data_IF_928341141493
#
_entry.id   IF_928341141493
#
_cell.length_a   1.000
_cell.length_b   1.000
_cell.length_c   1.000
_cell.angle_alpha   90.00
_cell.angle_beta   90.00
_cell.angle_gamma   90.00
#
_symmetry.space_group_name_H-M   'P 1'
#
loop_
_entity.id
_entity.type
_entity.pdbx_description
1 polymer ?
#
# COMPACT_ATOMS: atom_id res chain seq x y z
N UNK A 1 -18.75 17.17 4.19
CA UNK A 1 -19.36 15.63 4.31
C UNK A 1 -18.98 14.64 3.51
N UNK A 2 -19.27 13.74 3.79
CA UNK A 2 -18.45 12.64 2.96
C UNK A 2 -19.83 11.89 1.74
N UNK A 3 -19.45 12.23 0.84
CA UNK A 3 -20.46 11.85 -0.21
C UNK A 3 -21.39 10.42 0.15
N UNK A 4 -22.68 10.29 0.33
CA UNK A 4 -23.21 9.10 -0.02
C UNK A 4 -22.84 8.05 -1.27
N UNK A 5 -23.28 6.94 -0.44
CA UNK A 5 -22.89 5.63 -1.35
C UNK A 5 -23.69 6.16 -2.84
N UNK A 6 -23.23 5.61 -4.11
CA UNK A 6 -23.91 6.32 -5.29
C UNK A 6 -25.06 4.53 -5.53
N UNK A 7 -26.65 4.15 -5.55
CA UNK A 7 -26.76 3.14 -5.55
C UNK A 7 -27.14 2.90 -7.72
N UNK A 8 -26.55 1.84 -8.13
CA UNK A 8 -26.52 2.20 -9.01
C UNK A 8 -26.33 0.38 -9.69
N UNK A 9 -26.69 0.26 -11.00
CA UNK A 9 -26.40 -1.08 -11.63
C UNK A 9 -25.09 -0.68 -12.55
N UNK A 10 -24.14 -0.99 -12.94
CA UNK A 10 -23.28 -1.26 -14.03
C UNK A 10 -23.07 -2.57 -14.36
N UNK A 11 -22.95 -2.82 -16.25
CA UNK A 11 -23.45 -2.86 -17.20
C UNK A 11 -22.86 -3.43 -18.78
N UNK A 12 -22.36 -3.90 -19.13
CA UNK A 12 -22.05 -4.00 -20.51
C UNK A 12 -20.55 -4.48 -20.52
N UNK A 13 -19.57 -4.08 -19.08
CA UNK A 13 -18.14 -4.46 -18.88
C UNK A 13 -17.93 -5.96 -19.08
N UNK A 14 -16.83 -6.37 -18.93
CA UNK A 14 -16.37 -7.38 -18.68
C UNK A 14 -15.59 -7.12 -17.31
N UNK A 15 -16.28 -8.28 -16.49
CA UNK A 15 -16.13 -7.82 -14.61
C UNK A 15 -15.15 -9.33 -14.03
N UNK A 16 -14.47 -8.94 -13.57
CA UNK A 16 -13.51 -9.92 -13.08
C UNK A 16 -14.01 -10.12 -11.27
N UNK A 17 -14.91 -11.84 -11.43
CA UNK A 17 -15.39 -12.62 -10.44
C UNK A 17 -15.03 -13.77 -10.53
N UNK A 18 -15.42 -14.44 -9.27
CA UNK A 18 -15.01 -15.54 -9.32
C UNK A 18 -13.76 -16.55 -9.93
N UNK A 19 -12.58 -15.28 -9.96
CA UNK A 19 -11.50 -15.68 -10.54
C UNK A 19 -11.47 -15.62 -11.88
N UNK A 20 -13.00 -15.53 -12.83
CA UNK A 20 -12.55 -15.06 -14.02
C UNK A 20 -13.15 -13.65 -14.87
N UNK A 21 -12.73 -13.58 -15.75
CA UNK A 21 -13.70 -12.40 -16.41
C UNK A 21 -14.75 -12.93 -17.48
N UNK A 22 -15.72 -12.07 -16.92
CA UNK A 22 -17.17 -12.64 -17.24
C UNK A 22 -18.06 -11.61 -17.69
N UNK A 23 -19.06 -11.33 -18.84
CA UNK A 23 -19.74 -10.11 -19.31
C UNK A 23 -21.10 -10.52 -17.97
N UNK A 24 -21.08 -9.75 -16.76
CA UNK A 24 -22.31 -9.59 -15.97
C UNK A 24 -22.69 -8.29 -15.74
N UNK A 25 -23.58 -7.78 -14.80
CA UNK A 25 -23.91 -6.64 -14.05
C UNK A 25 -23.32 -6.69 -12.81
N UNK A 26 -22.49 -5.38 -12.05
CA UNK A 26 -22.47 -5.28 -10.97
C UNK A 26 -23.57 -4.33 -10.23
N UNK A 27 -24.31 -4.68 -9.20
CA UNK A 27 -24.64 -3.86 -8.63
C UNK A 27 -24.18 -3.19 -7.46
N UNK A 28 -23.88 -1.63 -7.48
CA UNK A 28 -23.73 -1.02 -5.88
C UNK A 28 -25.24 -0.92 -5.41
N UNK A 29 -24.78 -0.88 -3.83
CA UNK A 29 -26.16 -0.13 -3.27
C UNK A 29 -25.94 -0.11 -1.26
N UNK A 30 -26.09 0.88 -1.24
CA UNK A 30 -25.65 1.19 0.50
C UNK A 30 -23.95 1.08 0.77
N UNK A 31 -23.21 1.38 -0.33
CA UNK A 31 -21.98 1.13 -0.15
C UNK A 31 -21.55 -0.65 -0.33
N UNK A 32 -22.28 -1.41 -0.60
CA UNK A 32 -22.40 -2.96 -0.91
C UNK A 32 -22.28 -3.67 -2.28
N UNK A 33 -22.03 -4.67 -2.23
CA UNK A 33 -22.28 -5.45 -3.84
C UNK A 33 -23.71 -5.81 -3.97
N UNK A 34 -24.92 -5.36 -4.33
CA UNK A 34 -26.09 -5.68 -4.46
C UNK A 34 -26.19 -6.89 -5.32
N UNK A 35 -27.89 -6.92 -5.01
CA UNK A 35 -28.62 -7.88 -6.80
C UNK A 35 -29.78 -7.00 -7.41
N UNK A 36 -30.06 -5.92 -6.52
CA UNK A 36 -31.65 -5.19 -6.80
C UNK A 36 -31.48 -4.46 -7.99
N UNK A 37 -32.80 -4.35 -9.39
CA UNK A 37 -32.80 -3.12 -10.06
C UNK A 37 -32.48 -2.01 -9.48
N UNK A 38 -31.34 -1.45 -10.15
CA UNK A 38 -30.88 0.07 -9.70
C UNK A 38 -30.72 0.88 -11.22
N UNK A 39 -30.81 2.36 -11.33
CA UNK A 39 -29.97 2.50 -12.30
C UNK A 39 -28.85 2.44 -13.27
N UNK A 40 -29.24 2.23 -14.44
CA UNK A 40 -28.11 1.62 -15.37
C UNK A 40 -26.86 2.10 -15.64
N UNK A 41 -26.05 2.20 -15.49
CA UNK A 41 -24.89 2.86 -16.04
C UNK A 41 -24.33 1.87 -17.28
N UNK A 42 -24.04 1.56 -18.50
CA UNK A 42 -23.33 1.18 -19.50
C UNK A 42 -21.92 1.46 -19.70
N UNK A 43 -21.12 0.12 -19.44
CA UNK A 43 -20.14 0.58 -19.45
C UNK A 43 -19.23 -0.40 -20.44
N UNK A 44 -19.80 -0.84 -21.92
CA UNK A 44 -19.41 -1.61 -22.67
C UNK A 44 -18.25 -0.64 -23.56
N UNK A 45 -17.55 -1.85 -23.32
CA UNK A 45 -15.75 -1.76 -23.77
C UNK A 45 -14.95 -1.32 -22.38
N UNK A 46 -15.66 -1.24 -21.23
CA UNK A 46 -14.68 -1.44 -20.20
C UNK A 46 -14.44 -2.74 -19.48
N UNK A 47 -13.87 -2.59 -18.47
CA UNK A 47 -13.09 -3.95 -17.47
C UNK A 47 -13.84 -3.14 -15.58
N UNK A 48 -14.67 -3.86 -15.43
CA UNK A 48 -14.83 -3.81 -13.93
C UNK A 48 -14.09 -4.57 -13.05
N UNK A 49 -12.83 -4.07 -12.29
CA UNK A 49 -11.94 -5.01 -11.71
C UNK A 49 -12.43 -4.27 -10.12
N UNK A 50 -12.21 -5.46 -8.94
CA UNK A 50 -12.19 -5.52 -7.74
C UNK A 50 -11.06 -4.27 -6.91
N UNK A 51 -11.40 -3.35 -6.81
CA UNK A 51 -10.00 -2.16 -6.11
C UNK A 51 -9.39 -2.82 -5.67
N UNK A 52 -8.24 -1.81 -5.82
CA UNK A 52 -7.09 -1.98 -5.80
C UNK A 52 -6.54 -2.09 -3.90
N UNK A 53 -5.96 -2.61 -3.50
CA UNK A 53 -5.57 -2.59 -2.09
C UNK A 53 -4.27 -2.91 -2.28
N UNK A 54 -3.26 -1.59 -1.53
CA UNK A 54 -2.06 -1.20 -1.52
C UNK A 54 -1.77 -1.38 -0.20
N UNK A 55 -0.17 -2.36 0.27
CA UNK A 55 0.08 -2.93 1.28
C UNK A 55 0.97 -1.91 1.97
N UNK A 56 1.64 -1.23 1.17
CA UNK A 56 3.10 -0.39 1.34
C UNK A 56 3.12 0.66 0.17
N UNK A 57 2.91 2.11 0.57
CA UNK A 57 3.45 3.34 -0.16
C UNK A 57 4.01 4.12 0.50
N UNK A 58 5.34 4.75 0.39
CA UNK A 58 6.00 5.95 0.42
C UNK A 58 5.89 7.04 -0.30
N UNK A 59 5.03 6.88 -1.75
CA UNK A 59 4.25 7.87 -2.26
C UNK A 59 4.16 9.28 -1.68
N UNK A 60 3.24 8.80 -0.76
CA UNK A 60 2.58 10.50 0.01
C UNK A 60 3.73 11.03 0.17
N UNK A 61 4.48 10.93 0.68
CA UNK A 61 6.21 11.82 1.31
C UNK A 61 5.86 13.13 0.05
N UNK A 62 5.75 12.64 -1.47
CA UNK A 62 5.79 14.01 -2.37
C UNK A 62 4.39 14.95 -2.32
N UNK A 63 3.50 14.30 -1.43
CA UNK A 63 2.29 15.54 -0.93
C UNK A 63 2.79 15.91 0.08
N UNK A 64 3.33 15.71 1.12
CA UNK A 64 3.29 16.33 2.32
C UNK A 64 4.60 17.24 2.49
N UNK A 65 5.37 16.96 1.91
CA UNK A 65 7.22 17.32 2.25
C UNK A 65 7.07 17.42 0.56
N UNK A 66 6.82 17.84 -0.97
CA UNK A 66 7.35 18.38 -2.13
C UNK A 66 8.80 19.08 -2.27
N UNK A 67 8.98 19.56 -1.05
CA UNK A 67 10.25 19.96 -0.88
C UNK A 67 10.45 20.41 0.50
N UNK A 68 11.91 19.62 1.06
CA UNK A 68 12.33 19.65 2.51
C UNK A 68 12.36 20.71 2.97
N UNK A 69 12.42 22.08 2.49
CA UNK A 69 12.83 22.43 3.12
C UNK A 69 11.50 23.85 3.44
N UNK A 70 9.77 23.42 3.02
CA UNK A 70 9.08 23.83 2.91
C UNK A 70 7.92 22.86 2.91
N UNK A 71 7.57 22.64 4.06
CA UNK A 71 6.77 21.24 4.57
C UNK A 71 5.34 22.21 4.55
N UNK A 72 4.35 21.15 4.05
CA UNK A 72 2.41 21.74 4.07
C UNK A 72 2.04 21.04 5.31
N UNK A 73 0.91 21.78 5.74
CA UNK A 73 0.36 20.99 6.34
C UNK A 73 -0.07 20.15 6.58
N UNK A 74 0.25 18.75 7.17
CA UNK A 74 -0.36 17.13 7.11
C UNK A 74 -1.47 16.88 6.32
N UNK A 75 -2.53 17.46 6.90
CA UNK A 75 -3.87 17.41 6.31
C UNK A 75 -3.75 17.65 4.74
N UNK A 76 -3.64 18.52 4.48
CA UNK A 76 -3.60 18.74 3.52
C UNK A 76 -3.01 18.23 2.10
N UNK A 77 -1.94 17.80 2.83
CA UNK A 77 -0.84 16.09 1.68
C UNK A 77 -1.43 15.01 1.95
N UNK A 78 -1.86 15.20 2.97
CA UNK A 78 -3.15 13.54 2.91
C UNK A 78 -4.36 13.65 1.83
N UNK A 79 -4.80 14.70 1.73
CA UNK A 79 -5.94 15.44 1.22
C UNK A 79 -5.64 15.14 -0.53
N UNK A 80 -4.00 15.13 -1.01
CA UNK A 80 -3.86 15.79 -1.84
C UNK A 80 -3.13 14.11 -2.51
N UNK A 81 -3.02 12.83 -1.42
CA UNK A 81 -2.11 11.46 -1.11
C UNK A 81 -4.11 11.05 -1.78
N UNK A 82 -4.88 10.90 -1.04
CA UNK A 82 -6.38 10.68 -0.60
C UNK A 82 -6.71 10.86 -2.53
N UNK A 83 -6.51 11.34 -3.07
CA UNK A 83 -6.68 12.13 -4.63
C UNK A 83 -6.20 11.24 -5.82
N UNK A 84 -4.90 11.34 -5.29
CA UNK A 84 -3.55 10.74 -6.08
C UNK A 84 -4.11 9.14 -6.02
N UNK A 85 -4.17 8.55 -4.95
CA UNK A 85 -4.54 6.89 -4.50
C UNK A 85 -5.47 6.36 -5.03
N UNK A 86 -6.72 7.81 -4.98
CA UNK A 86 -7.94 7.21 -5.69
C UNK A 86 -8.17 7.37 -7.34
N UNK A 87 -7.53 7.79 -7.66
CA UNK A 87 -7.02 8.24 -9.34
C UNK A 87 -6.41 6.78 -9.91
N UNK A 88 -5.36 6.39 -9.34
CA UNK A 88 -4.50 5.20 -9.31
C UNK A 88 -5.33 3.97 -9.11
N UNK A 89 -7.08 3.88 -8.64
CA UNK A 89 -7.60 2.47 -8.63
C UNK A 89 -7.77 1.90 -7.31
N UNK A 90 -7.13 2.86 -6.15
CA UNK A 90 -6.82 2.20 -4.98
C UNK A 90 -8.00 2.64 -3.95
N UNK A 91 -8.26 1.83 -3.48
CA UNK A 91 -9.53 2.02 -2.37
C UNK A 91 -9.28 1.71 -0.91
N UNK A 92 -8.12 0.71 -1.15
CA UNK A 92 -7.61 0.37 0.40
C UNK A 92 -5.78 1.02 0.31
N UNK A 93 -5.76 1.37 1.33
CA UNK A 93 -3.85 1.79 1.40
C UNK A 93 -3.35 2.08 2.42
N UNK A 94 -1.72 1.35 2.58
CA UNK A 94 -1.02 2.09 4.06
C UNK A 94 -0.03 2.86 3.19
N UNK A 95 -0.04 3.60 4.23
CA UNK A 95 1.29 4.76 3.93
C UNK A 95 2.43 4.29 5.00
N UNK A 96 3.16 3.75 4.40
CA UNK A 96 4.65 3.33 5.10
C UNK A 96 5.42 4.83 5.63
N UNK A 97 5.35 5.17 6.98
CA UNK A 97 5.61 6.06 7.58
C UNK A 97 7.10 5.63 8.77
N UNK A 98 8.10 5.98 8.19
CA UNK A 98 9.25 5.49 9.06
C UNK A 98 9.36 6.13 10.75
N UNK A 99 9.53 5.01 11.74
CA UNK A 99 10.02 5.43 13.10
C UNK A 99 11.28 5.04 13.39
N UNK A 100 12.31 6.10 13.20
CA UNK A 100 13.74 5.67 12.74
C UNK A 100 14.73 6.85 13.58
N UNK A 101 16.13 5.87 13.78
CA UNK A 101 17.06 7.02 14.57
C UNK A 101 17.37 8.17 13.73
N UNK A 102 17.23 7.67 12.38
CA UNK A 102 17.41 8.71 11.18
C UNK A 102 17.05 10.13 11.88
N UNK A 103 15.90 10.51 12.20
CA UNK A 103 15.36 11.96 12.93
C UNK A 103 14.63 12.62 11.47
N UNK A 104 14.27 14.11 11.70
CA UNK A 104 13.81 14.57 10.65
C UNK A 104 12.20 13.83 9.75
N UNK A 105 11.93 13.90 9.33
CA UNK A 105 10.72 13.24 8.74
C UNK A 105 10.77 11.64 8.76
N UNK A 106 11.46 11.22 9.65
CA UNK A 106 11.66 9.62 9.82
C UNK A 106 11.33 9.39 10.63
N UNK A 107 11.49 10.81 12.32
CA UNK A 107 11.64 10.52 13.51
C UNK A 107 9.95 10.20 14.13
N UNK A 108 10.11 9.64 15.15
CA UNK A 108 8.99 9.29 15.86
C UNK A 108 7.77 10.28 16.18
N UNK A 109 8.79 11.43 16.30
CA UNK A 109 7.39 12.58 16.27
C UNK A 109 6.91 12.93 15.10
N UNK A 110 7.49 12.73 14.15
CA UNK A 110 7.05 12.77 12.73
C UNK A 110 5.90 11.47 12.36
N UNK A 111 5.78 10.76 12.70
CA UNK A 111 4.83 9.40 12.76
C UNK A 111 3.90 9.38 13.34
N UNK A 112 4.09 10.16 15.00
CA UNK A 112 2.69 10.97 15.59
C UNK A 112 2.38 12.05 14.87
N UNK A 113 2.85 12.86 14.41
CA UNK A 113 2.42 13.88 13.97
C UNK A 113 1.13 13.85 12.62
N UNK A 114 1.55 12.57 11.90
CA UNK A 114 1.01 12.21 10.77
C UNK A 114 -0.19 11.19 11.11
N UNK A 115 -0.33 10.38 12.12
CA UNK A 115 -0.83 9.48 13.24
C UNK A 115 -2.57 10.60 13.30
N UNK A 116 -1.53 11.81 13.58
CA UNK A 116 -3.28 12.35 14.23
C UNK A 116 -3.72 13.18 13.04
N UNK A 117 -2.19 14.36 12.24
CA UNK A 117 -3.54 14.17 10.71
C UNK A 117 -4.00 13.26 10.24
N UNK A 118 -3.67 11.93 10.26
CA UNK A 118 -4.87 10.98 9.14
C UNK A 118 -5.98 10.82 10.36
N UNK A 119 -5.84 10.79 11.29
CA UNK A 119 -7.07 10.89 12.64
C UNK A 119 -8.12 12.12 12.30
N UNK A 120 -7.37 13.08 12.27
CA UNK A 120 -8.49 14.46 11.97
C UNK A 120 -8.81 14.64 10.57
N UNK A 121 -8.43 13.88 9.08
CA UNK A 121 -8.45 13.83 7.85
C UNK A 121 -9.57 12.49 7.78
N UNK A 122 -9.42 11.87 8.43
CA UNK A 122 -10.11 10.67 8.27
C UNK A 122 -11.89 10.90 8.07
N UNK A 123 -12.56 12.17 8.37
CA UNK A 123 -14.02 12.12 8.61
C UNK A 123 -13.85 12.77 6.83
N UNK A 124 -13.41 13.21 6.25
CA UNK A 124 -13.47 13.67 4.74
C UNK A 124 -12.75 12.87 3.07
N UNK A 125 -12.39 11.37 4.36
CA UNK A 125 -11.20 10.28 3.49
C UNK A 125 -11.98 9.69 2.35
N UNK A 126 -11.71 9.69 1.02
CA UNK A 126 -12.36 8.81 0.31
C UNK A 126 -12.46 7.60 -0.01
N UNK A 127 -10.56 6.96 0.20
CA UNK A 127 -9.62 5.98 0.12
C UNK A 127 -9.68 5.68 1.45
N UNK A 128 -9.92 4.38 1.99
CA UNK A 128 -9.73 3.90 3.23
C UNK A 128 -8.12 4.10 3.28
N UNK A 129 -7.70 5.02 3.60
CA UNK A 129 -5.95 5.35 3.91
C UNK A 129 -5.71 4.93 5.57
N UNK A 130 -4.48 3.89 5.52
CA UNK A 130 -3.73 3.49 6.82
C UNK A 130 -2.64 3.69 6.83
N UNK A 131 -1.94 3.53 8.81
CA UNK A 131 -0.84 3.70 8.81
C UNK A 131 -0.22 2.73 8.50
N UNK A 132 1.53 2.38 7.53
CA UNK A 132 2.27 1.20 7.90
C UNK A 132 3.44 2.40 8.84
N UNK A 133 3.80 1.53 10.07
CA UNK A 133 4.99 2.18 10.64
C UNK A 133 6.39 0.97 10.15
N UNK A 134 7.30 1.69 9.59
CA UNK A 134 8.78 1.49 8.92
C UNK A 134 9.49 1.60 10.53
N UNK A 135 9.30 0.36 11.49
CA UNK A 135 10.44 0.52 12.74
C UNK A 135 11.95 -0.30 12.58
N UNK A 136 12.55 0.82 12.65
CA UNK A 136 13.99 0.80 12.88
C UNK A 136 14.29 0.03 14.50
N UNK A 137 15.10 -1.26 13.96
CA UNK A 137 15.53 -2.35 14.97
C UNK A 137 16.02 -1.44 16.04
N UNK A 138 16.98 -0.98 15.71
CA UNK A 138 17.74 -0.28 16.60
C UNK A 138 17.76 1.35 17.14
N UNK A 139 16.24 1.16 17.12
CA UNK A 139 15.38 2.44 18.11
C UNK A 139 15.11 2.14 19.44
N UNK A 140 16.30 0.67 20.37
CA UNK A 140 15.72 0.07 21.40
C UNK A 140 14.91 0.87 22.30
N UNK A 141 15.04 1.93 22.91
CA UNK A 141 14.02 2.82 23.52
C UNK A 141 12.84 2.92 23.30
N UNK A 142 12.55 3.07 22.11
CA UNK A 142 11.24 3.47 21.89
C UNK A 142 9.60 2.41 22.06
N UNK A 143 10.06 2.01 22.71
CA UNK A 143 9.28 0.54 22.95
C UNK A 143 8.06 0.51 23.18
N UNK A 144 8.02 1.46 24.45
CA UNK A 144 6.75 2.26 25.19
C UNK A 144 5.75 2.58 24.15
N UNK A 145 6.59 3.60 23.68
CA UNK A 145 6.25 4.98 22.90
C UNK A 145 5.44 4.73 21.27
N UNK A 146 6.46 3.41 20.94
CA UNK A 146 5.33 3.33 19.74
C UNK A 146 4.03 2.39 19.64
N UNK A 147 3.97 1.61 20.98
CA UNK A 147 3.20 0.75 21.77
C UNK A 147 1.92 1.90 21.53
N UNK A 148 2.40 2.66 22.59
CA UNK A 148 0.97 3.70 23.01
C UNK A 148 1.26 4.57 21.76
N UNK A 149 1.53 4.92 20.42
CA UNK A 149 1.17 5.27 19.13
C UNK A 149 -0.13 4.25 18.65
N UNK A 150 0.09 3.08 18.91
CA UNK A 150 -0.48 2.06 17.72
C UNK A 150 -2.02 2.52 18.67
N UNK A 151 -1.64 1.81 20.10
CA UNK A 151 -3.25 1.88 20.62
C UNK A 151 -4.43 3.26 20.66
N UNK A 152 -2.90 4.34 20.18
CA UNK A 152 -4.13 5.46 20.13
C UNK A 152 -4.26 5.55 18.77
N UNK A 153 -3.66 5.28 17.72
CA UNK A 153 -4.60 5.71 16.41
C UNK A 153 -5.12 4.46 15.68
N UNK A 154 -5.16 3.02 16.43
CA UNK A 154 -5.92 1.97 15.84
C UNK A 154 -4.69 1.55 14.88
N UNK A 155 -2.88 1.83 14.69
CA UNK A 155 -2.19 1.03 13.49
C UNK A 155 -1.76 -0.31 13.91
N UNK A 156 -2.48 -1.50 12.70
CA UNK A 156 -2.83 -2.25 12.61
C UNK A 156 -1.61 -3.07 11.63
N UNK A 157 -0.48 -2.17 11.01
CA UNK A 157 0.42 -2.97 10.44
C UNK A 157 2.16 -2.14 10.55
N UNK A 158 2.90 -2.84 11.21
CA UNK A 158 4.03 -2.21 11.54
C UNK A 158 5.55 -3.57 10.51
N UNK A 159 6.37 -2.90 10.24
CA UNK A 159 7.69 -3.93 9.22
C UNK A 159 8.68 -3.27 10.34
N UNK A 160 9.64 -4.01 10.51
CA UNK A 160 11.08 -4.32 10.70
C UNK A 160 11.87 -3.82 9.80
N UNK A 161 12.39 -2.90 10.18
CA UNK A 161 13.61 -2.46 9.08
C UNK A 161 14.79 -2.22 9.70
N UNK A 162 16.11 -2.48 8.90
CA UNK A 162 17.40 -2.67 9.00
C UNK A 162 18.40 -2.19 8.45
N UNK A 163 18.84 -0.49 7.84
CA UNK A 163 19.69 -0.19 6.83
C UNK A 163 20.54 0.57 7.66
N UNK A 164 21.12 0.08 9.12
CA UNK A 164 22.27 1.12 9.79
C UNK A 164 23.30 0.58 8.96
N UNK A 165 23.70 -0.30 8.82
CA UNK A 165 25.31 -0.60 8.18
C UNK A 165 24.89 -0.67 7.00
N UNK A 166 23.97 -0.02 6.11
CA UNK A 166 24.20 0.61 4.79
C UNK A 166 24.26 1.85 5.10
N UNK A 167 23.83 2.44 6.02
CA UNK A 167 23.59 4.14 6.23
C UNK A 167 25.34 4.63 6.71
N UNK A 168 26.13 3.51 7.33
CA UNK A 168 27.27 3.26 7.83
C UNK A 168 28.14 3.55 6.68
N UNK A 169 28.10 2.52 5.67
CA UNK A 169 28.84 2.53 4.72
C UNK A 169 28.98 3.76 3.80
N UNK A 170 27.46 4.21 3.62
CA UNK A 170 27.49 5.42 2.70
C UNK A 170 28.30 6.39 3.34
N UNK A 171 27.86 6.55 4.85
CA UNK A 171 28.90 7.53 5.42
C UNK A 171 30.08 7.99 5.29
N UNK A 172 30.82 6.28 4.79
CA UNK A 172 31.78 6.45 4.61
C UNK A 172 32.49 6.63 2.78
N UNK A 173 31.92 5.99 1.89
CA UNK A 173 31.85 5.64 0.71
C UNK A 173 31.58 7.36 -0.03
N UNK A 174 30.43 8.00 0.72
CA UNK A 174 29.49 8.63 -0.11
C UNK A 174 29.17 10.23 0.71
N UNK A 175 29.72 10.72 1.47
CA UNK A 175 30.00 11.95 2.15
C UNK A 175 28.88 12.73 1.61
N UNK A 176 28.68 13.13 0.66
CA UNK A 176 27.92 13.87 -0.43
C UNK A 176 26.29 13.61 0.25
N UNK A 177 26.16 12.06 -0.07
CA UNK A 177 24.85 11.56 0.63
C UNK A 177 24.15 12.05 2.06
N UNK A 178 25.03 11.27 2.58
CA UNK A 178 25.18 11.73 3.99
C UNK A 178 24.93 12.88 4.77
N UNK A 179 25.62 13.88 4.00
CA UNK A 179 25.46 15.60 4.31
C UNK A 179 24.13 15.66 4.14
N UNK A 180 23.50 15.34 2.68
CA UNK A 180 21.67 15.43 3.01
C UNK A 180 21.24 14.78 3.40
N UNK A 181 21.42 13.89 3.83
CA UNK A 181 20.21 13.13 5.24
C UNK A 181 20.54 13.55 6.36
N UNK A 182 21.80 14.37 6.77
CA UNK A 182 21.92 15.26 7.52
C UNK A 182 20.73 16.64 8.07
N UNK A 183 21.07 17.00 6.74
CA UNK A 183 20.29 18.16 6.66
C UNK A 183 18.68 18.02 6.52
N UNK A 184 18.27 16.70 5.86
CA UNK A 184 16.85 16.22 5.98
C UNK A 184 16.62 16.05 7.51
N UNK A 185 17.58 15.56 8.43
CA UNK A 185 17.16 15.13 9.56
C UNK A 185 17.45 16.72 10.42
N UNK A 186 17.56 17.94 9.96
CA UNK A 186 18.15 19.08 10.63
C UNK A 186 19.48 19.06 11.75
N UNK A 187 20.40 18.36 10.99
CA UNK A 187 21.79 17.73 11.97
C UNK A 187 22.69 18.19 10.76
N UNK A 188 23.75 18.57 11.34
CA UNK A 188 24.77 18.57 10.73
C UNK A 188 25.66 17.19 10.94
N UNK A 189 26.17 17.03 9.49
CA UNK A 189 27.01 15.55 9.07
C UNK A 189 27.51 14.69 10.13
N UNK A 190 28.56 15.70 11.11
CA UNK A 190 28.97 15.08 12.40
C UNK A 190 28.11 14.27 13.60
N UNK A 191 27.07 15.14 13.63
CA UNK A 191 25.50 14.82 14.48
C UNK A 191 25.37 13.67 14.23
N UNK A 192 24.69 13.75 12.63
CA UNK A 192 24.20 12.49 12.11
C UNK A 192 25.32 11.64 12.22
N UNK A 193 26.25 11.29 11.46
CA UNK A 193 27.38 10.30 12.11
C UNK A 193 27.62 9.87 13.42
N UNK A 194 27.17 10.68 14.66
CA UNK A 194 27.13 10.32 15.91
C UNK A 194 25.89 9.75 15.88
N UNK A 195 24.47 9.76 15.65
CA UNK A 195 23.69 9.37 15.99
C UNK A 195 23.44 7.97 15.14
N UNK A 196 24.01 7.57 14.30
CA UNK A 196 24.20 6.22 13.41
C UNK A 196 25.58 5.17 14.10
N UNK A 197 26.82 5.72 14.86
CA UNK A 197 27.65 5.36 15.21
C UNK A 197 26.72 5.00 17.20
N UNK A 198 25.34 6.27 17.84
CA UNK A 198 24.80 5.73 18.78
C UNK A 198 24.03 4.60 18.68
N UNK A 199 22.97 4.73 17.89
CA UNK A 199 22.28 3.40 16.93
C UNK A 199 23.00 1.99 16.67
N UNK A 200 24.23 1.59 16.42
CA UNK A 200 25.14 1.10 16.49
C UNK A 200 25.45 0.30 17.58
N UNK A 201 25.37 1.06 18.76
CA UNK A 201 25.85 0.76 19.96
C UNK A 201 24.62 -0.36 20.69
N UNK A 202 24.00 0.09 20.21
CA UNK A 202 21.95 -0.24 20.95
C UNK A 202 22.16 -1.93 20.13
N UNK A 203 22.96 -2.59 19.05
CA UNK A 203 23.10 -3.72 18.86
C UNK A 203 22.42 -5.05 19.54
N UNK A 204 23.45 -4.65 21.00
CA UNK A 204 23.11 -6.18 22.48
C UNK A 204 22.08 -5.31 22.50
N UNK A 205 20.80 -4.72 22.48
CA UNK A 205 19.47 -4.43 22.65
C UNK A 205 18.43 -4.62 22.17
N UNK A 206 18.82 -4.99 20.82
CA UNK A 206 17.57 -5.29 19.46
C UNK A 206 17.19 -6.83 20.04
N UNK A 207 17.13 -7.90 20.62
CA UNK A 207 16.66 -8.92 20.24
C UNK A 207 15.51 -9.25 21.26
N UNK A 208 15.89 -8.21 22.54
CA UNK A 208 15.11 -8.16 23.54
C UNK A 208 13.77 -7.11 22.97
N UNK A 209 14.80 -5.74 22.65
CA UNK A 209 13.14 -5.14 21.80
C UNK A 209 12.51 -5.07 20.93
N UNK A 210 13.05 -6.49 19.99
CA UNK A 210 12.05 -6.86 18.98
C UNK A 210 10.76 -8.03 19.43
N UNK A 211 11.56 -8.90 20.41
CA UNK A 211 10.34 -9.35 20.87
C UNK A 211 9.50 -8.94 22.18
N UNK A 212 9.91 -7.62 22.68
CA UNK A 212 8.87 -6.91 23.61
C UNK A 212 7.73 -6.42 22.41
N UNK A 213 8.49 -5.88 21.30
CA UNK A 213 7.17 -5.41 20.53
C UNK A 213 6.52 -6.71 19.98
N UNK A 214 6.97 -7.49 19.24
CA UNK A 214 6.08 -8.32 18.98
C UNK A 214 5.16 -9.16 19.75
N UNK A 215 5.40 -9.33 21.35
CA UNK A 215 4.36 -9.86 22.31
C UNK A 215 3.65 -8.55 22.62
N UNK A 216 4.11 -7.28 22.41
CA UNK A 216 2.93 -5.97 22.13
C UNK A 216 2.19 -5.88 20.80
N UNK A 217 2.15 -6.45 19.91
CA UNK A 217 1.69 -6.32 18.63
C UNK A 217 0.88 -7.78 18.35
N UNK A 218 0.97 -8.61 19.09
CA UNK A 218 0.29 -10.09 18.65
C UNK A 218 -0.92 -9.87 19.91
N UNK A 219 -0.77 -9.14 20.98
CA UNK A 219 -1.89 -8.71 22.01
C UNK A 219 -2.67 -8.03 21.27
N UNK A 220 -2.27 -6.92 20.44
CA UNK A 220 -3.03 -5.84 19.85
C UNK A 220 -3.29 -6.52 17.99
N UNK A 221 -3.50 -8.11 18.53
CA UNK A 221 -3.79 -8.20 16.63
C UNK A 221 -2.98 -7.50 15.82
N UNK A 222 -2.53 -6.88 15.46
CA UNK A 222 -1.15 -5.93 14.73
C UNK A 222 -0.42 -6.84 14.17
N UNK A 223 -0.73 -6.81 12.91
CA UNK A 223 0.49 -7.64 11.73
C UNK A 223 1.68 -7.34 11.48
N UNK A 224 1.96 -8.07 11.34
CA UNK A 224 3.93 -7.73 11.11
C UNK A 224 4.89 -8.31 10.40
N UNK A 225 5.70 -7.62 10.04
CA UNK A 225 6.72 -8.39 9.27
C UNK A 225 8.19 -7.52 9.67
N UNK A 226 9.23 -8.10 7.78
CA UNK A 226 10.07 -7.38 8.22
C UNK A 226 10.74 -6.82 6.56
N UNK A 227 11.46 -5.87 6.33
CA UNK A 227 11.89 -5.24 5.20
C UNK A 227 13.21 -5.45 4.77
N UNK A 228 13.27 -5.83 3.11
CA UNK A 228 14.98 -5.48 3.35
C UNK A 228 15.37 -7.18 3.60
N UNK A 229 15.18 -8.17 3.68
CA UNK A 229 15.45 -9.00 4.19
C UNK A 229 16.57 -9.64 3.45
N UNK A 230 18.03 -9.54 3.66
CA UNK A 230 19.13 -10.19 3.06
C UNK A 230 19.69 -11.72 2.59
N UNK A 231 18.73 -12.19 3.51
CA UNK A 231 19.38 -13.38 3.70
C UNK A 231 18.23 -14.40 4.50
N UNK A 232 18.38 -15.97 4.05
CA UNK A 232 17.30 -16.94 4.60
C UNK A 232 16.97 -16.59 6.32
N UNK A 233 18.56 -16.61 6.61
CA UNK A 233 18.70 -16.71 8.31
C UNK A 233 18.06 -15.83 9.06
N UNK A 234 18.01 -13.92 8.75
CA UNK A 234 17.50 -13.21 8.84
C UNK A 234 15.73 -13.52 8.99
N UNK A 235 15.64 -13.82 7.95
CA UNK A 235 13.82 -13.92 7.08
C UNK A 235 13.72 -15.20 8.37
N UNK A 236 14.21 -16.14 8.53
CA UNK A 236 13.90 -17.28 9.41
C UNK A 236 13.75 -16.56 10.82
N UNK A 237 14.84 -15.64 11.33
CA UNK A 237 14.87 -14.84 12.59
C UNK A 237 13.46 -13.80 12.84
N UNK A 238 13.40 -13.29 11.83
CA UNK A 238 11.75 -12.69 11.73
C UNK A 238 10.38 -12.95 12.05
N UNK A 239 10.46 -14.70 11.27
CA UNK A 239 8.93 -15.51 11.20
C UNK A 239 8.86 -16.22 12.71
N UNK A 240 10.16 -16.27 13.08
CA UNK A 240 10.25 -17.04 14.55
C UNK A 240 9.51 -16.41 15.85
N UNK A 241 9.90 -15.10 15.48
CA UNK A 241 9.25 -13.76 16.36
C UNK A 241 7.67 -13.29 16.22
N UNK A 242 7.37 -13.96 15.12
CA UNK A 242 5.77 -13.66 14.67
C UNK A 242 5.75 -12.58 13.50
N UNK A 243 6.73 -11.93 13.11
CA UNK A 243 7.12 -11.00 11.79
C UNK A 243 6.55 -11.89 10.59
N UNK A 244 5.15 -12.13 10.50
CA UNK A 244 4.98 -13.08 9.00
C UNK A 244 5.16 -12.58 7.78
N UNK A 245 5.08 -11.19 7.45
CA UNK A 245 4.55 -10.68 6.51
C UNK A 245 6.46 -9.99 5.86
N UNK A 246 6.99 -10.83 4.50
CA UNK A 246 8.10 -10.72 4.28
C UNK A 246 8.00 -9.28 2.90
N UNK A 247 8.38 -8.47 3.36
CA UNK A 247 8.79 -6.98 1.95
C UNK A 247 9.80 -7.11 1.57
N UNK A 248 10.12 -6.84 0.36
CA UNK A 248 11.42 -6.53 -0.63
C UNK A 248 12.40 -7.78 -0.18
N UNK A 249 12.35 -8.71 -0.10
CA UNK A 249 13.43 -9.74 0.11
C UNK A 249 14.40 -9.25 -0.95
N UNK A 250 15.87 -8.82 -0.36
CA UNK A 250 17.09 -8.69 -1.53
C UNK A 250 17.64 -9.87 -1.90
N UNK A 251 17.34 -11.05 -1.50
CA UNK A 251 18.00 -12.29 -2.12
C UNK A 251 16.10 -13.21 -2.51
N UNK A 252 16.86 -14.45 -3.49
CA UNK A 252 16.18 -15.35 -3.92
C UNK A 252 16.00 -15.90 -2.74
N UNK A 253 16.85 -16.53 -1.60
CA UNK A 253 17.01 -17.21 -0.82
C UNK A 253 15.95 -16.79 0.23
N UNK A 254 16.08 -15.77 0.56
CA UNK A 254 15.23 -15.16 1.46
C UNK A 254 13.33 -15.20 1.51
N UNK A 255 13.58 -14.67 0.01
CA UNK A 255 11.92 -15.11 -0.66
C UNK A 255 11.41 -16.46 -0.62
N UNK A 256 12.45 -17.32 -0.95
CA UNK A 256 12.29 -18.74 -1.24
C UNK A 256 11.72 -19.52 0.58
N UNK A 257 12.75 -18.97 1.44
CA UNK A 257 12.47 -19.02 2.84
C UNK A 257 10.96 -18.72 3.61
N UNK A 258 10.95 -17.27 2.73
CA UNK A 258 9.44 -17.08 3.41
C UNK A 258 7.98 -17.38 2.58
N UNK A 259 8.42 -18.09 1.30
CA UNK A 259 7.17 -18.93 0.94
C UNK A 259 7.03 -20.36 1.99
N UNK A 260 8.37 -20.85 2.21
CA UNK A 260 8.58 -22.01 2.62
C UNK A 260 7.87 -22.20 3.88
N UNK A 261 7.77 -21.19 4.55
CA UNK A 261 7.18 -21.04 6.24
C UNK A 261 6.11 -20.19 5.97
N UNK A 262 5.50 -19.99 5.08
CA UNK A 262 4.40 -19.30 4.69
C UNK A 262 3.72 -17.91 4.86
N UNK A 263 5.25 -17.48 5.01
CA UNK A 263 4.98 -15.94 4.84
C UNK A 263 4.63 -15.08 3.69
N UNK A 264 4.04 -14.25 3.59
CA UNK A 264 3.64 -13.40 2.90
C UNK A 264 4.59 -13.02 1.88
N UNK A 265 5.27 -12.86 0.44
CA UNK A 265 6.28 -12.00 0.31
C UNK A 265 5.77 -10.93 -0.77
N UNK A 266 6.39 -9.55 -0.41
CA UNK A 266 5.44 -8.34 -0.78
C UNK A 266 6.34 -7.91 -1.91
N UNK A 267 6.37 -7.31 -3.11
CA UNK A 267 7.15 -6.93 -4.31
C UNK A 267 6.87 -5.46 -4.23
N UNK A 268 7.54 -4.40 -5.02
CA UNK A 268 7.53 -3.35 -5.51
C UNK A 268 7.33 -3.50 -6.98
N UNK A 269 5.57 -3.03 -7.20
CA UNK A 269 5.26 -3.04 -8.51
C UNK A 269 6.08 -2.06 -9.50
N UNK A 270 6.99 -0.85 -8.98
CA UNK A 270 7.06 -0.22 -10.17
C UNK A 270 8.74 -1.12 -10.61
N UNK A 271 9.38 -1.97 -9.87
CA UNK A 271 10.02 -3.03 -10.28
C UNK A 271 9.94 -4.15 -11.52
N UNK A 272 8.35 -4.51 -11.34
CA UNK A 272 8.10 -5.09 -12.76
C UNK A 272 7.98 -4.04 -13.54
N UNK A 273 7.23 -2.65 -13.61
CA UNK A 273 7.16 -2.02 -14.72
C UNK A 273 8.15 -1.28 -15.63
N UNK A 274 9.63 -1.32 -14.49
CA UNK A 274 10.74 -0.98 -14.81
C UNK A 274 11.59 -2.19 -15.85
N UNK A 275 11.08 -3.53 -15.47
CA UNK A 275 11.79 -4.91 -16.09
C UNK A 275 12.95 -4.72 -15.09
N UNK A 276 13.69 -4.52 -13.82
CA UNK A 276 14.45 -5.09 -13.52
C UNK A 276 14.54 -3.89 -12.29
N UNK A 277 15.28 -4.79 -10.86
CA UNK A 277 15.70 -3.34 -9.84
C UNK A 277 16.71 -2.86 -9.72
N UNK A 278 17.02 -2.14 -8.93
CA UNK A 278 17.95 -0.73 -9.08
C UNK A 278 19.12 -0.96 -8.50
N UNK A 279 19.14 -2.37 -7.72
CA UNK A 279 20.79 -2.67 -7.24
C UNK A 279 21.29 -3.70 -7.08
N UNK A 280 21.06 -4.58 -8.51
CA UNK A 280 21.26 -5.99 -8.17
C UNK A 280 20.40 -7.31 -7.09
N UNK A 281 19.58 -6.64 -6.65
CA UNK A 281 18.19 -7.39 -5.96
C UNK A 281 17.45 -8.47 -6.52
N UNK A 282 17.01 -9.12 -6.07
CA UNK A 282 16.36 -10.01 -6.76
C UNK A 282 15.14 -9.52 -7.33
N UNK A 283 14.62 -9.66 -8.39
CA UNK A 283 13.74 -8.93 -9.76
C UNK A 283 12.59 -9.60 -9.29
N UNK A 284 11.30 -8.91 -9.39
CA UNK A 284 10.41 -9.41 -8.71
C UNK A 284 9.58 -9.78 -9.86
N UNK A 285 9.92 -9.76 -11.05
CA UNK A 285 9.43 -10.85 -12.22
C UNK A 285 9.89 -11.97 -11.97
N UNK A 286 10.66 -12.26 -11.49
CA UNK A 286 11.48 -13.32 -11.49
C UNK A 286 10.88 -14.62 -10.33
N UNK A 287 10.56 -13.48 -9.13
CA UNK A 287 10.12 -14.23 -8.02
C UNK A 287 8.54 -14.78 -8.38
N UNK A 288 7.96 -13.91 -9.07
CA UNK A 288 6.36 -13.62 -9.45
C UNK A 288 6.81 -15.14 -10.76
N UNK A 289 7.16 -14.97 -11.39
CA UNK A 289 7.27 -16.29 -11.85
C UNK A 289 7.54 -17.75 -11.02
N UNK A 290 8.57 -17.67 -10.39
CA UNK A 290 9.15 -18.59 -9.41
C UNK A 290 7.91 -18.81 -8.59
N UNK A 291 7.03 -18.12 -8.50
CA UNK A 291 5.88 -18.34 -7.09
C UNK A 291 6.52 -17.88 -5.75
N UNK A 292 7.20 -17.20 -5.57
CA UNK A 292 7.58 -16.63 -4.62
C UNK A 292 7.50 -15.04 -4.72
N UNK A 293 5.91 -14.39 -4.71
CA UNK A 293 5.70 -13.10 -4.71
C UNK A 293 4.12 -13.57 -4.46
N UNK A 294 3.51 -12.76 -3.59
CA UNK A 294 1.96 -13.11 -3.22
C UNK A 294 1.65 -11.75 -3.70
N UNK A 295 2.19 -10.53 -3.19
CA UNK A 295 1.05 -9.19 -3.79
C UNK A 295 2.44 -8.39 -3.89
N UNK A 296 1.68 -7.21 -4.71
CA UNK A 296 2.49 -6.07 -5.61
C UNK A 296 2.09 -4.60 -4.61
N UNK A 297 2.97 -4.12 -4.08
CA UNK A 297 3.09 -2.93 -3.84
C UNK A 297 3.42 -1.43 -4.33
N UNK A 298 2.76 -0.25 -4.05
CA UNK A 298 2.95 0.72 -5.19
C UNK A 298 4.63 1.33 -4.78
N UNK A 299 4.56 1.50 -3.31
CA UNK A 299 6.29 1.56 -3.24
C UNK A 299 6.05 3.80 -3.75
N UNK A 300 7.40 3.48 -3.82
CA UNK A 300 7.31 5.46 -4.52
C UNK A 300 6.56 5.79 -5.48
N UNK A 301 5.78 5.08 -5.66
CA UNK A 301 4.84 5.19 -7.21
C UNK A 301 3.65 4.62 -7.41
N UNK A 302 1.83 5.03 -7.13
CA UNK A 302 0.97 4.71 -7.44
C UNK A 302 0.43 3.91 -8.85
N UNK A 303 1.13 4.74 -9.48
CA UNK A 303 0.22 4.43 -11.29
C UNK A 303 0.59 3.03 -11.16
N UNK A 304 2.35 2.36 -10.69
CA UNK A 304 2.95 1.33 -10.89
C UNK A 304 1.60 -0.17 -10.54
N UNK A 305 0.57 0.05 -9.88
CA UNK A 305 0.55 -1.35 -9.44
C UNK A 305 -0.84 -1.44 -10.30
N UNK A 306 -1.37 -0.91 -11.17
CA UNK A 306 -2.47 -1.51 -12.20
C UNK A 306 -1.43 -1.53 -13.31
N UNK A 307 -0.46 -0.78 -13.38
CA UNK A 307 0.32 -0.58 -14.60
C UNK A 307 1.50 -2.47 -14.73
N UNK A 308 1.77 -2.92 -13.79
CA UNK A 308 2.55 -4.04 -13.09
C UNK A 308 1.26 -5.52 -14.03
N UNK A 309 0.14 -5.23 -13.01
CA UNK A 309 -0.64 -6.45 -13.71
C UNK A 309 -0.60 -6.16 -14.57
N UNK A 310 -1.16 -5.16 -15.73
CA UNK A 310 -1.31 -5.52 -17.20
C UNK A 310 0.15 -5.93 -17.94
N UNK A 311 1.52 -5.08 -17.51
CA UNK A 311 2.71 -5.62 -17.47
C UNK A 311 2.73 -7.30 -17.93
N UNK A 312 2.33 -7.96 -16.65
CA UNK A 312 2.59 -9.60 -16.50
C UNK A 312 1.81 -9.91 -17.68
N UNK A 313 0.67 -9.37 -18.07
CA UNK A 313 -0.50 -10.20 -18.81
C UNK A 313 0.23 -9.67 -20.24
N UNK A 314 0.72 -8.62 -20.66
CA UNK A 314 0.97 -8.50 -21.93
C UNK A 314 2.53 -9.27 -22.38
N UNK A 315 3.33 -9.18 -21.49
CA UNK A 315 4.76 -10.37 -20.96
C UNK A 315 4.36 -12.12 -20.98
N UNK A 316 2.80 -12.16 -21.21
CA UNK A 316 2.44 -13.55 -20.71
C UNK A 316 2.73 -14.36 -19.94
N UNK A 317 3.00 -13.56 -18.56
CA UNK A 317 3.45 -14.19 -17.30
C UNK A 317 2.26 -14.58 -16.34
N UNK A 318 0.97 -14.15 -16.78
CA UNK A 318 0.27 -13.98 -15.94
C UNK A 318 -1.39 -13.74 -16.54
N UNK A 319 -2.29 -14.66 -16.22
CA UNK A 319 -3.31 -14.20 -16.75
C UNK A 319 -3.89 -12.37 -16.70
N UNK A 320 -4.87 -11.87 -16.78
CA UNK A 320 -5.13 -10.68 -15.84
C UNK A 320 -6.09 -11.42 -14.63
N UNK A 321 -6.60 -12.19 -14.18
CA UNK A 321 -7.28 -12.24 -12.85
C UNK A 321 -6.15 -12.71 -11.92
N UNK A 322 -5.13 -13.12 -11.90
CA UNK A 322 -4.37 -14.06 -11.60
C UNK A 322 -3.02 -13.06 -11.54
N UNK A 323 -2.97 -12.29 -12.06
CA UNK A 323 -2.09 -10.50 -11.67
C UNK A 323 -3.01 -9.56 -11.40
N UNK A 324 -4.07 -9.29 -11.43
CA UNK A 324 -4.95 -8.45 -10.73
C UNK A 324 -5.03 -9.13 -9.17
N UNK A 325 -5.03 -10.49 -9.00
CA UNK A 325 -5.02 -10.74 -7.38
C UNK A 325 -3.71 -10.01 -6.41
N UNK A 326 -2.83 -10.17 -7.39
CA UNK A 326 -1.69 -9.66 -6.43
C UNK A 326 -1.86 -8.38 -6.12
N UNK A 327 -2.78 -7.60 -6.38
CA UNK A 327 -3.07 -5.74 -6.12
C UNK A 327 -4.32 -5.87 -5.13
N UNK A 328 -5.26 -7.47 -5.33
CA UNK A 328 -6.72 -6.99 -5.02
C UNK A 328 -6.77 -7.71 -3.84
N UNK A 329 -6.98 -8.70 -4.17
CA UNK A 329 -7.71 -10.03 -3.08
C UNK A 329 -6.31 -10.88 -2.49
N UNK A 330 -5.14 -11.01 -3.04
CA UNK A 330 -4.22 -11.49 -2.08
C UNK A 330 -4.07 -10.49 -1.00
N UNK A 331 -3.30 -8.72 -1.46
CA UNK A 331 -3.44 -8.00 -0.22
C UNK A 331 -4.47 -8.52 0.81
N UNK A 332 -5.63 -8.08 0.39
CA UNK A 332 -6.71 -8.05 1.24
C UNK A 332 -7.11 -9.08 2.47
N UNK A 333 -6.59 -10.85 1.88
CA UNK A 333 -6.72 -11.63 2.62
C UNK A 333 -5.00 -11.54 3.53
N UNK A 334 -4.23 -10.80 2.78
CA UNK A 334 -2.70 -10.77 3.58
C UNK A 334 -3.10 -10.32 5.46
N UNK A 335 -4.09 -8.86 4.61
CA UNK A 335 -4.52 -8.25 5.52
C UNK A 335 -5.54 -8.26 6.36
N UNK A 336 -5.86 -9.67 6.46
CA UNK A 336 -7.35 -10.41 7.06
C UNK A 336 -8.66 -9.08 6.80
N UNK A 337 -8.62 -9.22 5.36
CA UNK A 337 -10.39 -7.88 5.25
C UNK A 337 -10.50 -8.76 4.34
N UNK A 338 -12.02 -9.48 4.88
CA UNK A 338 -13.00 -10.18 4.26
C UNK A 338 -13.49 -9.41 3.42
N UNK A 339 -13.88 -8.62 3.71
CA UNK A 339 -14.90 -7.42 2.82
C UNK A 339 -14.51 -6.93 1.66
N UNK A 340 -13.05 -6.79 1.19
CA UNK A 340 -13.24 -6.14 -0.15
C UNK A 340 -11.99 -7.22 -1.14
N UNK A 341 -11.19 -6.83 -1.75
CA UNK A 341 -10.49 -7.82 -2.87
C UNK A 341 -11.11 -8.45 -3.67
N UNK A 342 -12.51 -8.74 -3.46
CA UNK A 342 -12.81 -9.22 -4.76
C UNK A 342 -14.27 -8.74 -4.57
N UNK A 343 -15.00 -9.20 -6.49
CA UNK A 343 -16.23 -9.00 -6.68
C UNK A 343 -17.61 -9.76 -6.09
N UNK A 344 -18.23 -9.64 -4.73
CA UNK A 344 -19.34 -10.85 -4.30
C UNK A 344 -20.42 -10.34 -3.79
N UNK A 345 -21.52 -10.98 -3.48
CA UNK A 345 -22.52 -10.11 -3.07
C UNK A 345 -22.42 -9.79 -1.72
N UNK A 346 -22.82 -9.00 -0.87
CA UNK A 346 -22.97 -8.65 0.41
C UNK A 346 -20.51 -8.11 1.00
N UNK A 347 -20.37 -8.47 -0.54
CA UNK A 347 -18.81 -7.48 0.03
C UNK A 347 -18.59 -5.96 -0.17
N UNK A 348 -18.15 -5.43 0.25
CA UNK A 348 -17.64 -3.61 0.39
C UNK A 348 -17.88 -3.44 -1.20
N UNK A 349 -18.65 -2.65 -1.78
CA UNK A 349 -18.37 -2.12 -3.19
C UNK A 349 -17.48 -1.00 -3.15
N UNK A 350 -15.51 -1.97 -3.39
CA UNK A 350 -14.32 -1.40 -3.76
C UNK A 350 -14.07 -1.93 -5.49
N UNK A 351 -14.07 -0.73 -6.14
CA UNK A 351 -14.63 -1.16 -7.51
C UNK A 351 -13.45 -0.11 -8.48
N UNK A 352 -12.88 -0.91 -9.63
CA UNK A 352 -12.67 0.34 -10.57
C UNK A 352 -12.77 -0.27 -12.06
N UNK A 353 -12.84 0.75 -12.50
CA UNK A 353 -13.74 1.02 -13.88
C UNK A 353 -12.58 1.38 -15.10
N UNK A 354 -12.32 0.39 -15.66
CA UNK A 354 -10.82 0.37 -16.71
C UNK A 354 -11.80 0.49 -18.24
N UNK A 355 -11.13 1.60 -19.09
CA UNK A 355 -11.16 1.55 -20.29
C UNK A 355 -10.54 -0.02 -20.73
N UNK A 356 -11.05 -0.77 -21.67
CA UNK A 356 -10.49 -1.72 -22.16
C UNK A 356 -9.37 -1.70 -23.47
N UNK A 357 -9.67 -0.63 -23.89
CA UNK A 357 -8.62 -0.23 -25.27
C UNK A 357 -7.54 0.37 -24.87
N UNK A 358 -7.59 1.11 -23.86
CA UNK A 358 -6.16 2.27 -23.12
C UNK A 358 -5.95 1.85 -22.38
N UNK A 359 -6.69 1.10 -21.49
CA UNK A 359 -6.20 0.35 -20.06
C UNK A 359 -6.07 1.75 -18.91
N UNK A 360 -6.95 3.05 -19.14
CA UNK A 360 -6.92 3.91 -18.25
C UNK A 360 -7.62 3.71 -17.26
N UNK A 361 -7.54 4.35 -16.03
CA UNK A 361 -8.58 4.01 -14.84
C UNK A 361 -9.30 5.10 -14.98
N UNK A 362 -10.93 4.66 -15.45
CA UNK A 362 -11.50 6.23 -15.76
C UNK A 362 -13.00 6.19 -14.25
N UNK A 363 -12.84 5.65 -13.45
CA UNK A 363 -13.93 5.10 -12.53
C UNK A 363 -12.91 4.78 -11.44
N UNK A 364 -13.25 4.93 -9.92
CA UNK A 364 -12.54 4.42 -8.67
C UNK A 364 -14.24 4.90 -7.65
N UNK A 365 -14.51 3.32 -7.62
CA UNK A 365 -15.55 2.79 -6.07
C UNK A 365 -15.07 2.95 -4.86
N UNK A 366 -14.87 3.34 -3.81
CA UNK A 366 -14.76 2.78 -2.76
C UNK A 366 -15.53 3.60 -1.84
N UNK A 367 -16.40 1.70 -0.90
CA UNK A 367 -17.33 1.85 -0.02
C UNK A 367 -18.89 2.24 -0.82
N UNK A 368 -18.65 1.91 -2.23
CA UNK A 368 -19.93 2.45 -3.17
C UNK A 368 -19.98 3.98 -3.16
N UNK A 369 -18.97 4.79 -2.98
CA UNK A 369 -18.79 6.16 -3.40
C UNK A 369 -18.48 6.23 -4.48
N UNK A 370 -18.02 7.10 -5.35
CA UNK A 370 -17.45 7.43 -6.39
C UNK A 370 -16.51 8.00 -6.13
N UNK A 371 -14.68 7.94 -5.83
CA UNK A 371 -14.11 8.77 -5.63
C UNK A 371 -13.24 9.37 -6.61
N UNK A 372 -12.85 9.24 -7.86
CA UNK A 372 -12.65 9.20 -8.88
C UNK A 372 -13.45 8.75 -10.05
N UNK A 373 -13.08 9.97 -10.79
CA UNK A 373 -14.34 9.72 -11.95
C UNK A 373 -13.77 10.89 -13.60
N UNK A 374 -13.54 10.29 -14.46
CA UNK A 374 -12.47 11.00 -15.46
C UNK A 374 -13.68 9.99 -16.68
N UNK A 375 -12.70 10.93 -18.05
CA UNK A 375 -12.84 10.13 -19.45
C UNK A 375 -14.33 9.91 -19.74
N UNK A 376 -14.52 9.44 -20.42
CA UNK A 376 -15.73 8.60 -21.16
C UNK A 376 -16.69 8.04 -20.11
N UNK A 377 -16.15 7.46 -19.37
CA UNK A 377 -16.90 7.07 -18.23
C UNK A 377 -17.44 8.08 -17.75
N UNK A 378 -17.02 9.22 -17.30
CA UNK A 378 -18.01 9.98 -16.67
C UNK A 378 -19.19 10.54 -17.43
N UNK A 379 -19.25 10.67 -18.66
CA UNK A 379 -20.12 10.86 -19.54
C UNK A 379 -21.29 9.94 -19.37
N UNK A 380 -21.36 8.23 -19.00
CA UNK A 380 -21.59 7.32 -18.87
C UNK A 380 -22.49 7.52 -17.85
N UNK A 381 -21.85 8.09 -16.45
CA UNK A 381 -21.84 7.93 -14.99
C UNK A 381 -23.23 9.30 -15.23
N UNK A 382 -23.18 10.18 -16.01
CA UNK A 382 -24.04 11.37 -16.05
C UNK A 382 -25.23 10.96 -16.50
N UNK A 383 -25.02 10.20 -17.62
CA UNK A 383 -26.07 9.97 -18.30
C UNK A 383 -27.58 9.24 -18.06
N UNK A 384 -26.56 8.08 -16.93
CA UNK A 384 -27.47 7.31 -16.58
C UNK A 384 -28.94 8.07 -15.61
N UNK A 385 -29.12 8.74 -15.45
CA UNK A 385 -30.16 9.79 -14.71
C UNK A 385 -31.38 9.85 -16.43
N UNK A 386 -30.67 10.33 -17.44
CA UNK A 386 -31.70 10.80 -18.37
C UNK A 386 -32.60 9.55 -18.78
N UNK A 387 -32.09 8.33 -18.96
CA UNK A 387 -32.97 7.15 -19.58
C UNK A 387 -34.47 6.94 -18.44
N UNK A 388 -34.06 7.14 -17.58
CA UNK A 388 -35.21 7.51 -16.67
C UNK A 388 -36.56 8.27 -16.15
N UNK A 389 -36.20 9.25 -16.84
CA UNK A 389 -36.76 10.67 -17.19
C UNK A 389 -37.60 10.47 -18.72
N UNK A 390 -37.31 9.84 -19.74
CA UNK A 390 -38.16 9.80 -20.65
C UNK A 390 -38.63 8.46 -21.20
N UNK A 391 -38.57 7.72 -19.61
CA UNK A 391 -39.36 6.65 -19.85
C UNK A 391 -40.93 6.62 -18.48
N UNK A 392 -41.06 7.87 -18.37
CA UNK A 392 -41.42 8.43 -17.38
C UNK A 392 -42.40 9.41 -17.81
N UNK A 393 -42.49 9.80 -19.20
CA UNK A 393 -43.08 10.67 -19.84
C UNK A 393 -44.04 9.35 -20.83
#
# INVERSE_FOLDING_TARGET
MIPKPCDMRLTGAQVLRDGEMQRRSVVVQDGMIGKGPLPRVDLTGYLILPGIVDLHGDAFERHIAPRPSAPFPLVDGLAATDRDAASNGITTAWLAQSWSWEGGHRAPDQAEALATALATYRPRMLTDLRLQIRCETHLTDSADRLLALIDAHDIDYVVFNNHLDDALDTAQTRPGTLARWAEEAHRSPQEHLATLRAAKKNATFVPRFLCRLAEGFDRRGVLYGSHDDPDAETRETYSMIGAKICEFPVTRAAARLATAVGDPVLMGAPNVVRGGSQAGNAAAEDLIEAGHCDALVSDYHYPSLARAAFALVDKGLRTLPSAWALISSAPARIMRLPDRGVIDYGRRADLIVVNEATRQIEATICAGRITHLAGEAATRFFGAGAELAMAAE
#
